data_IF_927106016172
#
_entry.id   IF_927106016172
#
_cell.length_a   1.000
_cell.length_b   1.000
_cell.length_c   1.000
_cell.angle_alpha   90.00
_cell.angle_beta   90.00
_cell.angle_gamma   90.00
#
_symmetry.space_group_name_H-M   'P 1'
#
loop_
_entity.id
_entity.type
_entity.pdbx_description
1 polymer ?
#
# COMPACT_ATOMS: atom_id res chain seq x y z
N UNK A 1 47.99 -16.54 36.38
CA UNK A 1 46.46 -17.15 36.44
C UNK A 1 46.39 -16.41 35.07
N UNK A 2 46.87 -17.21 34.11
CA UNK A 2 46.12 -16.71 32.68
C UNK A 2 45.26 -17.64 32.01
N UNK A 3 43.82 -17.18 32.04
CA UNK A 3 42.41 -17.62 31.42
C UNK A 3 42.37 -17.07 30.12
N UNK A 4 42.95 -18.52 29.50
CA UNK A 4 42.44 -18.20 27.74
C UNK A 4 41.34 -18.67 27.49
N UNK A 5 40.79 -17.29 27.35
CA UNK A 5 39.39 -17.36 26.67
C UNK A 5 38.85 -17.91 25.35
N UNK A 6 38.61 -19.25 24.91
CA UNK A 6 38.55 -19.96 23.95
C UNK A 6 36.83 -19.38 23.59
N UNK A 7 36.96 -18.52 22.47
CA UNK A 7 35.90 -18.20 22.07
C UNK A 7 35.77 -19.69 20.30
N UNK A 8 34.47 -20.27 21.23
CA UNK A 8 34.32 -21.48 20.32
C UNK A 8 32.99 -20.54 19.10
N UNK A 9 33.44 -20.34 17.94
CA UNK A 9 32.08 -19.62 16.96
C UNK A 9 31.44 -20.90 16.68
N UNK A 10 30.15 -21.10 16.90
CA UNK A 10 29.15 -22.13 16.47
C UNK A 10 28.53 -21.66 15.42
N UNK A 11 29.18 -21.75 14.19
CA UNK A 11 28.24 -21.19 12.71
C UNK A 11 27.38 -23.07 12.95
N UNK A 12 26.69 -22.56 13.38
CA UNK A 12 25.29 -23.64 12.66
C UNK A 12 25.04 -23.22 11.26
N UNK A 13 25.42 -23.89 10.80
CA UNK A 13 25.36 -23.56 8.76
C UNK A 13 23.71 -24.52 8.95
N UNK A 14 22.15 -23.87 8.80
CA UNK A 14 21.32 -23.86 8.27
C UNK A 14 21.62 -24.94 7.11
N UNK A 15 21.61 -25.94 7.12
CA UNK A 15 21.13 -26.98 5.84
C UNK A 15 19.94 -26.16 4.82
N UNK A 16 20.17 -25.27 3.82
CA UNK A 16 18.94 -25.28 3.10
C UNK A 16 18.17 -26.64 2.75
N UNK A 17 16.97 -27.11 3.64
CA UNK A 17 16.25 -28.09 3.40
C UNK A 17 15.35 -27.39 1.82
N UNK A 18 15.32 -28.49 0.88
CA UNK A 18 14.50 -27.90 -0.39
C UNK A 18 13.27 -28.15 0.20
N UNK A 19 12.61 -26.92 -0.04
CA UNK A 19 10.47 -27.30 0.08
C UNK A 19 10.23 -27.60 -0.51
N UNK A 20 9.80 -28.59 -0.39
CA UNK A 20 8.88 -28.97 -1.67
C UNK A 20 7.62 -28.25 -2.86
N UNK A 21 7.26 -27.45 -1.58
CA UNK A 21 6.53 -26.41 -2.85
C UNK A 21 6.72 -24.98 -2.19
N UNK A 22 7.29 -23.58 -3.28
CA UNK A 22 7.80 -22.88 -2.89
C UNK A 22 6.45 -21.93 -2.63
N UNK A 23 6.09 -20.93 -1.60
CA UNK A 23 5.08 -20.15 -2.07
C UNK A 23 6.11 -18.58 -1.90
N UNK A 24 5.56 -17.90 -2.64
CA UNK A 24 5.73 -16.97 -3.04
C UNK A 24 5.02 -15.48 -2.88
N UNK A 25 4.58 -14.10 -2.29
CA UNK A 25 3.67 -13.59 -2.19
C UNK A 25 4.07 -11.98 -2.78
N UNK A 26 3.23 -11.16 -2.80
CA UNK A 26 3.39 -9.73 -3.30
C UNK A 26 1.86 -8.74 -2.98
N UNK A 27 2.23 -7.98 -2.96
CA UNK A 27 0.85 -6.91 -2.83
C UNK A 27 0.98 -5.31 -3.91
N UNK A 28 -0.34 -5.00 -4.26
CA UNK A 28 0.03 -3.83 -5.00
C UNK A 28 -1.30 -3.30 -5.06
N UNK A 29 -1.71 -2.12 -4.81
CA UNK A 29 -2.38 -0.85 -4.72
C UNK A 29 -3.28 -0.79 -6.13
N UNK A 30 -4.44 -0.73 -6.72
CA UNK A 30 -5.29 -0.92 -7.90
C UNK A 30 -6.86 0.06 -7.26
N UNK A 31 -6.63 1.09 -7.92
CA UNK A 31 -8.14 1.54 -7.76
C UNK A 31 -8.71 1.89 -6.81
N UNK A 32 -7.94 2.19 -5.35
CA UNK A 32 -8.41 1.81 -4.14
C UNK A 32 -8.34 0.19 -3.42
N UNK A 33 -8.35 -0.87 -4.15
CA UNK A 33 -8.50 -2.09 -3.68
C UNK A 33 -6.82 -2.03 -3.45
N UNK A 34 -6.59 -3.81 -2.71
CA UNK A 34 -5.32 -4.34 -2.87
C UNK A 34 -5.74 -5.50 -3.55
N UNK A 35 -4.78 -5.63 -4.61
CA UNK A 35 -4.08 -7.17 -5.19
C UNK A 35 -3.31 -8.11 -5.23
N UNK A 36 -3.43 -8.83 -4.01
CA UNK A 36 -2.26 -9.68 -3.52
C UNK A 36 -2.11 -10.61 -4.29
N UNK A 37 -0.98 -10.92 -4.77
CA UNK A 37 -0.83 -11.91 -5.70
C UNK A 37 0.21 -13.14 -4.71
N UNK A 38 -0.66 -14.20 -5.08
CA UNK A 38 0.20 -16.10 -4.43
C UNK A 38 0.67 -16.62 -5.37
N UNK A 39 2.35 -16.63 -5.58
CA UNK A 39 2.58 -17.48 -6.69
C UNK A 39 3.05 -19.25 -5.83
N UNK A 40 2.20 -19.91 -6.31
CA UNK A 40 3.03 -21.52 -5.88
C UNK A 40 4.14 -22.09 -6.69
N UNK A 41 5.05 -22.65 -6.59
CA UNK A 41 6.05 -23.48 -7.23
C UNK A 41 5.93 -24.64 -6.89
N UNK A 42 5.99 -25.79 -7.52
CA UNK A 42 6.25 -27.05 -7.18
C UNK A 42 8.14 -26.98 -7.80
N UNK A 43 8.79 -27.60 -6.43
CA UNK A 43 10.08 -27.92 -6.64
C UNK A 43 10.32 -29.33 -7.21
N UNK A 44 9.74 -30.27 -6.76
CA UNK A 44 9.66 -32.22 -6.80
C UNK A 44 9.62 -32.08 -8.69
N UNK A 45 10.11 -33.21 -8.84
CA UNK A 45 9.82 -33.89 -9.88
C UNK A 45 8.21 -34.93 -10.25
N UNK A 46 7.41 -34.87 -9.08
CA UNK A 46 6.10 -34.97 -9.20
C UNK A 46 5.17 -34.48 -9.12
N UNK A 47 3.76 -34.62 -9.80
CA UNK A 47 2.68 -33.47 -9.46
C UNK A 47 2.10 -33.65 -8.13
N UNK A 48 1.43 -32.27 -7.43
CA UNK A 48 0.62 -32.53 -6.84
C UNK A 48 -0.67 -31.95 -6.76
N UNK A 49 -1.81 -32.92 -6.43
CA UNK A 49 -3.09 -32.94 -6.70
C UNK A 49 -3.31 -32.33 -5.39
N UNK A 50 -4.97 -31.82 -5.17
CA UNK A 50 -6.01 -31.21 -4.43
C UNK A 50 -5.40 -30.18 -3.63
N UNK A 51 -4.95 -29.08 -4.44
CA UNK A 51 -4.71 -28.37 -3.64
C UNK A 51 -5.68 -27.35 -3.01
N UNK A 52 -5.77 -26.99 -1.82
CA UNK A 52 -6.38 -26.20 -1.10
C UNK A 52 -5.50 -25.54 -0.46
N UNK A 53 -6.03 -24.01 -1.06
CA UNK A 53 -5.31 -23.10 -0.29
C UNK A 53 -6.15 -21.98 0.74
N UNK A 54 -5.81 -22.12 2.17
CA UNK A 54 -7.45 -21.61 3.27
C UNK A 54 -6.20 -19.85 3.31
N UNK A 55 -6.97 -19.17 2.97
CA UNK A 55 -6.66 -17.69 3.76
C UNK A 55 -6.88 -17.36 4.93
N UNK A 56 -5.98 -16.38 5.76
CA UNK A 56 -6.53 -15.86 6.78
C UNK A 56 -6.26 -14.32 6.32
N UNK A 57 -7.25 -13.90 5.99
CA UNK A 57 -7.95 -12.64 6.06
C UNK A 57 -8.24 -11.82 6.95
N UNK A 58 -7.45 -11.21 7.24
CA UNK A 58 -8.36 -9.73 8.23
C UNK A 58 -9.60 -9.18 8.24
N UNK A 59 -10.43 -8.77 9.51
CA UNK A 59 -11.41 -8.64 9.02
C UNK A 59 -11.85 -7.19 8.35
N UNK A 60 -11.00 -6.25 7.82
CA UNK A 60 -10.73 -4.91 7.49
C UNK A 60 -10.54 -5.17 6.58
N UNK A 61 -10.30 -6.51 5.56
CA UNK A 61 -10.34 -6.22 4.29
C UNK A 61 -11.28 -7.75 4.08
N UNK A 62 -12.15 -7.25 2.79
CA UNK A 62 -13.65 -7.74 2.85
C UNK A 62 -12.88 -8.43 0.90
N UNK A 63 -13.10 -9.75 0.93
CA UNK A 63 -12.60 -10.68 -0.42
C UNK A 63 -13.36 -10.36 -1.56
N UNK A 64 -13.25 -9.37 -2.51
CA UNK A 64 -14.75 -9.29 -3.15
C UNK A 64 -14.14 -10.55 -4.68
N UNK A 65 -13.24 -10.57 -5.36
CA UNK A 65 -13.11 -11.43 -6.26
C UNK A 65 -11.47 -12.16 -6.35
N UNK A 66 -11.59 -13.54 -7.05
CA UNK A 66 -10.06 -14.02 -7.53
C UNK A 66 -9.84 -13.86 -8.42
N UNK A 67 -8.45 -14.18 -9.31
CA UNK A 67 -7.84 -14.87 -10.57
C UNK A 67 -6.81 -15.30 -10.68
N UNK A 68 -7.09 -16.42 -11.03
CA UNK A 68 -7.95 -17.34 -12.07
C UNK A 68 -8.93 -17.97 -11.74
N UNK A 69 -10.19 -18.19 -12.18
CA UNK A 69 -11.52 -18.09 -11.26
C UNK A 69 -11.46 -19.48 -11.05
N UNK A 70 -10.69 -20.15 -10.11
CA UNK A 70 -10.49 -21.38 -8.88
C UNK A 70 -12.16 -21.44 -8.34
N UNK A 71 -12.09 -22.65 -8.24
CA UNK A 71 -13.46 -22.52 -6.75
C UNK A 71 -13.01 -22.69 -5.85
N UNK A 72 -14.23 -21.50 -5.32
CA UNK A 72 -13.87 -20.78 -3.89
C UNK A 72 -15.14 -21.45 -3.00
N UNK A 73 -14.25 -21.74 -1.80
CA UNK A 73 -15.51 -22.09 -0.59
C UNK A 73 -14.90 -21.65 0.69
N UNK A 74 -15.78 -20.53 0.95
CA UNK A 74 -15.50 -19.51 1.91
C UNK A 74 -13.90 -18.69 1.82
N UNK A 75 -13.17 -18.70 2.68
CA UNK A 75 -11.90 -18.14 2.35
C UNK A 75 -11.10 -19.24 2.00
N UNK A 76 -10.86 -20.52 1.24
CA UNK A 76 -10.15 -21.11 0.49
C UNK A 76 -10.32 -21.19 -1.01
N UNK A 77 -9.73 -21.81 -1.76
CA UNK A 77 -9.75 -21.98 -3.03
C UNK A 77 -8.94 -23.18 -3.41
N UNK A 78 -9.41 -23.82 -4.31
CA UNK A 78 -9.15 -25.00 -4.68
C UNK A 78 -8.33 -25.21 -6.23
N UNK A 79 -7.07 -25.84 -6.41
CA UNK A 79 -6.73 -26.27 -7.37
C UNK A 79 -5.76 -27.37 -7.54
N UNK A 80 -7.07 -28.10 -8.75
CA UNK A 80 -7.07 -29.78 -8.72
C UNK A 80 -5.35 -30.39 -9.31
N UNK A 81 -4.50 -29.49 -9.77
CA UNK A 81 -3.14 -29.74 -9.51
C UNK A 81 -2.29 -28.89 -10.35
N UNK A 82 -1.28 -29.36 -9.02
CA UNK A 82 0.19 -28.36 -9.93
C UNK A 82 1.09 -29.20 -10.17
N UNK A 83 1.43 -29.29 -12.11
CA UNK A 83 2.82 -30.49 -12.64
C UNK A 83 3.94 -29.81 -11.93
N UNK A 84 4.51 -31.00 -12.62
CA UNK A 84 5.80 -31.17 -12.35
C UNK A 84 6.60 -29.50 -12.84
N UNK A 85 7.28 -29.31 -11.76
CA UNK A 85 7.92 -27.57 -11.86
C UNK A 85 6.91 -26.28 -12.33
N UNK A 86 5.95 -26.99 -12.09
CA UNK A 86 4.66 -25.40 -11.99
C UNK A 86 4.81 -24.61 -11.84
N UNK A 87 4.61 -23.36 -11.57
CA UNK A 87 4.13 -22.15 -11.90
C UNK A 87 2.98 -21.83 -11.32
N UNK A 88 2.36 -21.77 -10.80
CA UNK A 88 0.55 -20.82 -10.64
C UNK A 88 0.80 -19.85 -9.90
N UNK A 89 -0.37 -18.62 -10.46
CA UNK A 89 -0.19 -17.37 -9.59
C UNK A 89 -1.80 -17.24 -9.73
N UNK A 90 -2.08 -16.24 -8.05
CA UNK A 90 -3.39 -16.18 -7.99
C UNK A 90 -3.27 -14.84 -7.67
N UNK A 91 -4.29 -14.08 -8.12
CA UNK A 91 -4.78 -12.66 -7.67
C UNK A 91 -5.81 -12.90 -6.16
N UNK A 92 -5.77 -11.98 -5.46
CA UNK A 92 -7.09 -11.76 -4.86
C UNK A 92 -7.30 -10.32 -4.84
N UNK A 93 -8.33 -10.11 -4.89
CA UNK A 93 -8.60 -8.60 -4.93
C UNK A 93 -9.86 -8.50 -3.52
N UNK A 94 -8.82 -7.64 -2.58
CA UNK A 94 -9.50 -6.95 -1.56
C UNK A 94 -9.91 -5.44 -1.31
N UNK A 95 -11.15 -5.08 -0.71
CA UNK A 95 -10.98 -3.95 -0.44
C UNK A 95 -11.07 -3.94 0.67
N UNK A 96 -9.95 -2.53 1.79
CA UNK A 96 -10.17 -1.55 2.67
C UNK A 96 -11.32 -1.67 3.42
N UNK A 97 -11.49 -2.17 4.37
CA UNK A 97 -13.05 -1.58 5.07
C UNK A 97 -12.63 -0.14 6.15
N UNK A 98 -11.80 -0.94 6.81
CA UNK A 98 -11.10 -0.11 7.48
C UNK A 98 -9.24 0.31 7.80
N UNK A 99 -9.02 1.45 8.39
CA UNK A 99 -7.27 1.53 8.08
C UNK A 99 -6.17 1.22 9.16
N UNK A 100 -5.36 0.03 8.28
CA UNK A 100 -4.91 -0.76 9.79
C UNK A 100 -3.65 -1.34 9.39
N UNK A 101 -2.38 -1.77 9.62
CA UNK A 101 -1.29 -2.43 8.91
C UNK A 101 -1.62 -4.19 9.52
N UNK A 102 -2.14 -4.99 8.94
CA UNK A 102 -2.50 -6.42 9.52
C UNK A 102 -1.51 -7.44 8.38
N UNK A 103 -1.08 -8.89 8.85
CA UNK A 103 -0.75 -9.45 8.39
C UNK A 103 -1.96 -10.32 7.65
N UNK A 104 -1.19 -10.49 6.18
CA UNK A 104 -1.97 -12.01 5.23
C UNK A 104 -1.27 -12.53 5.53
N UNK A 105 -2.02 -14.26 5.57
CA UNK A 105 -1.43 -15.59 5.94
C UNK A 105 -2.49 -16.36 5.09
N UNK A 106 -1.65 -17.66 4.73
CA UNK A 106 -2.06 -18.42 3.95
C UNK A 106 -1.86 -19.89 4.33
N UNK A 107 -2.59 -20.86 4.21
CA UNK A 107 -2.40 -22.61 4.15
C UNK A 107 -2.44 -23.00 2.89
N UNK A 108 -1.57 -23.63 2.62
CA UNK A 108 -1.55 -24.72 1.48
C UNK A 108 -1.46 -25.83 1.86
N UNK A 109 -2.77 -26.54 1.83
CA UNK A 109 -2.45 -27.83 1.91
C UNK A 109 -2.99 -28.92 0.58
N UNK A 110 -2.14 -30.29 0.46
CA UNK A 110 -1.76 -30.47 -0.85
C UNK A 110 -1.69 -32.04 -0.55
N UNK A 111 -1.83 -33.54 -1.43
CA UNK A 111 -1.16 -34.33 -1.86
C UNK A 111 0.24 -34.91 -2.76
N UNK A 112 0.59 -35.34 -2.68
CA UNK A 112 1.69 -36.47 -3.32
C UNK A 112 1.42 -37.05 -4.26
N UNK A 113 2.29 -37.79 -4.99
CA UNK A 113 2.10 -39.14 -5.82
C UNK A 113 1.64 -40.01 -4.92
N UNK A 114 1.92 -40.55 -3.63
CA UNK A 114 1.69 -41.32 -2.63
C UNK A 114 -0.16 -41.41 -2.02
N UNK A 115 -0.74 -40.22 -2.68
CA UNK A 115 -1.55 -39.87 -2.07
C UNK A 115 -1.17 -39.25 -0.09
N UNK A 116 -0.29 -38.90 -0.22
CA UNK A 116 0.48 -38.49 1.26
C UNK A 116 -0.15 -37.06 1.65
N UNK A 117 -0.75 -36.79 2.29
CA UNK A 117 -1.21 -35.39 2.66
C UNK A 117 -0.05 -34.43 3.41
N UNK A 118 0.43 -33.34 2.52
CA UNK A 118 1.02 -31.72 3.24
C UNK A 118 0.06 -30.89 3.47
N UNK A 119 1.02 -30.06 4.31
CA UNK A 119 -0.05 -28.88 4.98
C UNK A 119 1.22 -27.96 4.70
N UNK A 120 1.80 -26.97 4.12
CA UNK A 120 2.37 -25.56 4.58
C UNK A 120 1.89 -24.47 4.89
N UNK A 121 2.28 -23.73 5.84
CA UNK A 121 2.21 -22.18 5.74
C UNK A 121 2.93 -21.06 5.48
N UNK A 122 2.58 -20.56 4.86
CA UNK A 122 3.05 -19.41 3.88
C UNK A 122 3.17 -18.46 5.20
N UNK A 123 4.34 -17.78 5.13
CA UNK A 123 4.84 -16.90 6.24
C UNK A 123 4.12 -15.64 6.00
N UNK A 124 3.93 -15.03 6.59
CA UNK A 124 2.78 -13.85 6.64
C UNK A 124 3.45 -12.42 5.77
N UNK A 125 2.43 -11.73 4.63
CA UNK A 125 2.75 -10.50 4.08
C UNK A 125 1.89 -9.59 5.15
N UNK A 126 3.05 -8.23 5.44
CA UNK A 126 2.30 -6.95 6.19
C UNK A 126 1.80 -6.46 4.71
N UNK A 127 0.38 -5.97 5.23
CA UNK A 127 0.13 -4.81 4.40
C UNK A 127 -0.56 -3.58 4.85
N UNK A 128 -0.47 -2.24 4.98
CA UNK A 128 -0.40 -1.26 5.58
C UNK A 128 -1.37 -0.28 4.67
N UNK A 129 -2.85 -0.59 5.49
CA UNK A 129 -4.26 0.08 4.46
C UNK A 129 -3.88 1.86 5.47
N UNK A 130 -3.74 2.77 4.50
CA UNK A 130 -3.27 3.93 5.42
C UNK A 130 -4.57 4.92 4.77
N UNK A 131 -5.29 4.96 5.86
CA UNK A 131 -6.40 6.13 5.55
C UNK A 131 -5.89 7.11 5.35
N UNK A 132 -6.62 8.32 4.14
CA UNK A 132 -6.23 9.26 3.94
C UNK A 132 -6.77 10.72 5.33
N UNK A 133 -5.41 11.22 5.77
CA UNK A 133 -6.28 11.69 7.08
C UNK A 133 -6.84 12.63 6.84
N UNK A 134 -7.63 12.97 6.30
CA UNK A 134 -8.21 14.55 6.00
C UNK A 134 -9.82 13.92 5.49
N UNK A 135 -11.13 14.40 5.81
CA UNK A 135 -12.36 14.59 5.59
C UNK A 135 -12.54 15.98 5.01
N UNK A 136 -13.30 16.36 4.09
CA UNK A 136 -14.07 17.49 3.81
C UNK A 136 -15.76 17.37 4.17
N UNK A 137 -16.07 18.52 4.63
CA UNK A 137 -17.63 18.78 4.65
C UNK A 137 -17.47 19.83 3.36
N UNK A 138 -19.11 19.28 2.99
CA UNK A 138 -19.35 19.99 1.78
C UNK A 138 -18.99 21.24 1.42
N UNK A 139 -19.40 22.50 2.43
CA UNK A 139 -19.82 23.61 2.50
C UNK A 139 -18.69 24.58 3.05
N UNK A 140 -17.25 24.00 2.38
CA UNK A 140 -16.05 24.79 3.01
C UNK A 140 -16.00 25.76 1.75
N UNK A 141 -16.39 26.85 1.68
CA UNK A 141 -15.62 27.76 0.58
C UNK A 141 -15.10 29.34 0.60
N UNK A 142 -14.33 29.84 -0.09
CA UNK A 142 -13.19 30.68 -0.14
C UNK A 142 -12.91 31.42 1.09
N UNK A 143 -14.50 32.38 0.98
CA UNK A 143 -13.74 33.35 2.12
C UNK A 143 -14.21 32.71 3.83
N UNK A 144 -14.68 31.78 3.82
CA UNK A 144 -14.58 30.53 4.69
C UNK A 144 -13.44 30.16 5.40
N UNK A 145 -12.27 30.09 4.48
CA UNK A 145 -11.24 29.16 4.26
C UNK A 145 -10.13 30.39 4.99
N UNK A 146 -10.03 31.62 4.13
CA UNK A 146 -9.52 32.82 4.30
C UNK A 146 -9.63 33.48 5.85
N UNK A 147 -10.91 33.42 6.00
CA UNK A 147 -11.19 33.62 7.67
C UNK A 147 -11.00 32.78 8.66
N UNK A 148 -11.27 31.32 8.25
CA UNK A 148 -10.49 30.37 9.22
C UNK A 148 -8.95 30.02 9.68
N UNK A 149 -8.12 30.20 8.53
CA UNK A 149 -6.86 30.43 8.38
C UNK A 149 -6.21 31.82 9.19
N UNK A 150 -6.68 32.67 9.04
CA UNK A 150 -6.43 33.97 10.12
C UNK A 150 -6.73 33.86 11.86
N UNK A 151 -7.77 32.52 11.73
CA UNK A 151 -8.15 32.28 13.35
C UNK A 151 -7.29 30.78 13.69
N UNK A 152 -6.32 30.20 13.23
CA UNK A 152 -6.01 28.90 13.48
C UNK A 152 -4.76 29.35 14.79
N UNK A 153 -4.99 28.51 15.68
CA UNK A 153 -3.56 29.05 16.31
C UNK A 153 -2.26 28.42 16.33
N UNK A 154 -2.25 27.97 15.15
CA UNK A 154 -0.77 27.02 14.61
C UNK A 154 -0.68 27.37 12.79
N UNK A 155 0.45 27.90 12.73
CA UNK A 155 1.15 27.86 11.46
C UNK A 155 2.15 27.44 11.11
N UNK A 156 2.37 26.94 10.11
CA UNK A 156 3.48 26.24 9.71
C UNK A 156 3.53 26.92 7.80
N UNK A 157 5.16 27.28 7.25
CA UNK A 157 5.18 27.73 6.60
C UNK A 157 6.81 27.04 5.87
N UNK A 158 6.49 26.64 4.10
CA UNK A 158 7.41 25.97 4.24
C UNK A 158 7.94 26.94 2.52
N UNK A 159 9.21 27.15 1.99
CA UNK A 159 9.63 27.95 0.83
C UNK A 159 10.69 27.49 0.44
N UNK A 160 10.26 27.17 -0.96
CA UNK A 160 11.23 26.22 -1.74
C UNK A 160 11.89 26.94 -2.88
N UNK A 161 13.11 27.51 -3.19
CA UNK A 161 13.54 28.54 -4.42
C UNK A 161 13.01 27.58 -6.01
N UNK A 162 12.57 28.29 -6.82
CA UNK A 162 12.27 27.68 -7.84
C UNK A 162 13.61 27.87 -8.98
N UNK A 163 14.03 27.02 -9.21
CA UNK A 163 15.60 26.89 -9.97
C UNK A 163 15.00 27.20 -11.46
N UNK A 164 14.17 27.02 -12.11
CA UNK A 164 13.58 26.67 -13.13
C UNK A 164 12.05 27.53 -13.68
N UNK A 165 12.40 28.60 -13.32
CA UNK A 165 11.00 29.99 -13.45
C UNK A 165 10.16 29.64 -14.56
N UNK A 166 10.50 28.85 -15.90
CA UNK A 166 10.20 28.54 -17.42
C UNK A 166 8.91 27.49 -17.06
N UNK A 167 9.14 26.46 -16.07
CA UNK A 167 8.56 25.37 -15.52
C UNK A 167 6.95 25.57 -14.92
N UNK A 168 6.85 26.59 -14.36
CA UNK A 168 6.45 27.26 -13.37
C UNK A 168 4.83 26.34 -13.39
N UNK A 169 4.09 26.63 -14.66
CA UNK A 169 2.89 25.67 -14.72
C UNK A 169 2.89 24.06 -14.11
N UNK A 170 3.93 23.47 -15.19
CA UNK A 170 4.60 22.20 -14.66
C UNK A 170 4.82 21.88 -13.04
N UNK A 171 5.47 22.79 -12.75
CA UNK A 171 5.35 22.53 -11.40
C UNK A 171 4.29 22.95 -10.42
N UNK A 172 3.63 23.83 -10.48
CA UNK A 172 2.49 23.77 -10.06
C UNK A 172 1.20 22.88 -9.86
N UNK A 173 1.03 22.46 -11.25
CA UNK A 173 0.22 20.91 -11.88
C UNK A 173 0.45 20.01 -11.02
N UNK A 174 1.93 19.78 -10.66
CA UNK A 174 2.55 18.52 -10.13
C UNK A 174 2.28 18.60 -8.50
N UNK A 175 2.45 20.21 -7.84
CA UNK A 175 2.30 20.19 -6.74
C UNK A 175 0.62 19.65 -6.36
N UNK A 176 -0.46 20.35 -7.62
CA UNK A 176 -1.72 19.96 -7.36
C UNK A 176 -1.87 18.42 -7.28
N UNK A 177 -1.40 18.03 -8.21
CA UNK A 177 -1.49 16.51 -8.33
C UNK A 177 -0.97 16.10 -7.05
N UNK A 178 0.14 16.25 -6.26
CA UNK A 178 0.71 15.10 -5.26
C UNK A 178 -0.57 15.39 -4.16
N UNK A 179 -1.03 16.72 -3.73
CA UNK A 179 -2.00 17.40 -2.77
C UNK A 179 -3.86 16.43 -3.45
N UNK A 180 -3.65 16.31 -4.47
CA UNK A 180 -5.15 15.81 -4.30
C UNK A 180 -5.45 14.61 -4.17
N UNK A 181 -3.96 13.78 -4.33
CA UNK A 181 -4.06 11.97 -3.44
C UNK A 181 -3.88 12.27 -2.59
N UNK A 182 -4.37 13.21 -1.73
CA UNK A 182 -4.93 13.12 -0.45
C UNK A 182 -6.06 13.41 -0.05
N UNK A 183 -7.35 13.03 0.77
CA UNK A 183 -8.78 13.50 0.83
C UNK A 183 -8.86 15.04 1.38
N UNK A 184 -8.01 16.09 0.72
CA UNK A 184 -8.19 17.52 0.97
C UNK A 184 -9.16 17.61 0.10
N UNK A 185 -10.03 18.88 0.29
CA UNK A 185 -10.72 19.58 -0.88
C UNK A 185 -10.48 20.52 -1.60
N UNK A 186 -9.50 20.66 -2.92
CA UNK A 186 -9.34 22.12 -3.25
C UNK A 186 -10.97 23.00 -3.41
N UNK A 187 -10.27 24.26 -2.90
CA UNK A 187 -11.41 25.12 -2.46
C UNK A 187 -11.17 26.49 -3.47
N UNK A 188 -10.08 26.35 -4.20
CA UNK A 188 -9.91 27.65 -5.18
C UNK A 188 -8.26 27.31 -5.80
N UNK A 189 -8.46 27.51 -7.06
CA UNK A 189 -7.15 27.73 -7.75
C UNK A 189 -7.15 28.55 -9.05
N UNK A 190 -5.98 29.15 -8.94
CA UNK A 190 -5.76 29.67 -10.17
C UNK A 190 -4.26 30.10 -10.58
N UNK A 191 -4.04 30.40 -12.01
CA UNK A 191 -2.51 30.23 -12.52
C UNK A 191 -2.57 30.96 -13.80
N UNK A 192 -1.68 32.13 -13.78
CA UNK A 192 -1.19 33.25 -14.13
C UNK A 192 0.02 32.73 -15.00
N UNK A 193 -0.10 32.41 -16.51
CA UNK A 193 1.38 31.88 -17.37
C UNK A 193 2.14 33.34 -17.66
N UNK A 194 1.48 34.48 -17.74
CA UNK A 194 1.98 35.85 -18.15
C UNK A 194 2.92 36.13 -17.04
N UNK A 195 2.63 36.35 -15.49
CA UNK A 195 2.82 36.29 -14.91
C UNK A 195 3.61 35.28 -13.76
N UNK A 196 3.47 34.24 -14.41
CA UNK A 196 3.80 32.49 -13.79
C UNK A 196 3.91 33.16 -12.24
N UNK A 197 2.35 33.04 -11.91
CA UNK A 197 2.14 32.99 -10.58
C UNK A 197 0.60 31.83 -10.22
N UNK A 198 0.93 31.55 -9.54
CA UNK A 198 -0.12 30.52 -8.82
C UNK A 198 -0.70 30.15 -7.65
N UNK A 199 -1.49 29.71 -7.43
CA UNK A 199 -2.44 30.53 -6.23
C UNK A 199 -3.64 29.31 -6.26
N UNK A 200 -3.35 28.57 -5.02
CA UNK A 200 -4.34 27.52 -4.54
C UNK A 200 -4.56 27.32 -3.25
N UNK A 201 -5.93 27.22 -3.02
CA UNK A 201 -6.60 26.85 -1.61
C UNK A 201 -7.17 25.39 -1.17
N UNK A 202 -6.33 24.76 -0.24
CA UNK A 202 -7.33 23.15 0.17
C UNK A 202 -7.41 23.63 1.46
N UNK A 203 -8.58 22.36 2.17
CA UNK A 203 -9.30 22.52 3.18
C UNK A 203 -9.31 21.13 3.17
N UNK A 204 -9.61 20.64 4.94
CA UNK A 204 -9.57 19.25 5.37
C UNK A 204 -9.66 19.39 6.60
N UNK A 205 -10.41 18.53 7.15
CA UNK A 205 -10.47 18.28 8.77
C UNK A 205 -9.92 16.52 9.00
N UNK A 206 -9.07 16.58 9.92
CA UNK A 206 -8.74 15.31 10.67
C UNK A 206 -9.57 14.60 10.89
N UNK A 207 -9.69 13.35 10.34
CA UNK A 207 -10.75 12.05 11.02
C UNK A 207 -11.09 12.12 12.24
N UNK A 208 -9.45 11.85 13.11
CA UNK A 208 -9.48 11.53 14.44
C UNK A 208 -9.83 12.78 15.90
N UNK A 209 -8.68 13.66 15.46
CA UNK A 209 -8.94 14.93 16.34
C UNK A 209 -9.86 16.35 15.96
N UNK A 210 -10.26 15.94 14.78
CA UNK A 210 -11.61 16.81 13.81
C UNK A 210 -10.57 18.20 13.58
N UNK A 211 -9.12 18.17 13.72
CA UNK A 211 -8.88 19.65 13.64
C UNK A 211 -8.77 20.12 12.14
N UNK A 212 -9.18 21.37 11.76
CA UNK A 212 -9.21 21.84 10.82
C UNK A 212 -8.14 22.42 10.23
N UNK A 213 -7.64 21.82 8.75
CA UNK A 213 -6.54 22.31 8.42
C UNK A 213 -7.25 23.30 7.10
N UNK A 214 -5.70 24.25 6.61
CA UNK A 214 -5.74 25.13 5.68
C UNK A 214 -4.64 24.97 4.62
N UNK A 215 -4.25 24.47 3.46
CA UNK A 215 -3.35 24.41 2.71
C UNK A 215 -3.09 25.44 2.30
N UNK A 216 -2.30 26.72 1.81
CA UNK A 216 -2.42 27.51 0.82
C UNK A 216 -1.09 27.29 0.21
N UNK A 217 -1.34 27.00 -1.32
CA UNK A 217 -0.03 27.01 -2.03
C UNK A 217 0.33 28.38 -2.59
N UNK A 218 1.38 28.80 -3.07
CA UNK A 218 1.80 30.09 -3.96
C UNK A 218 3.42 29.88 -4.65
N UNK A 219 2.21 30.04 -5.86
CA UNK A 219 3.92 29.50 -6.44
C UNK A 219 4.00 31.32 -6.92
N UNK A 220 5.34 31.77 -7.01
CA UNK A 220 5.53 33.02 -7.59
C UNK A 220 6.85 32.85 -8.63
N UNK A 221 6.96 32.57 -9.67
CA UNK A 221 8.08 32.22 -10.93
C UNK A 221 8.88 33.79 -10.81
N UNK A 222 8.56 34.65 -10.44
CA UNK A 222 9.08 36.45 -10.96
C UNK A 222 9.58 36.93 -9.62
N UNK A 223 9.54 36.41 -8.53
CA UNK A 223 10.42 36.87 -7.16
C UNK A 223 11.62 36.13 -6.93
N UNK A 224 12.67 36.95 -7.27
CA UNK A 224 13.66 36.64 -7.19
C UNK A 224 14.38 36.98 -5.60
N UNK A 225 13.52 37.30 -4.84
CA UNK A 225 13.76 37.66 -3.32
C UNK A 225 13.90 36.59 -2.38
N UNK A 226 15.31 35.61 -2.29
CA UNK A 226 15.72 34.71 -1.77
C UNK A 226 16.21 35.85 0.03
#
# INVERSE_FOLDING_TARGET
IDIIDYKIPSVIKEERKETLLTIVREFEFIGGQIRFKIGLKNNTKFPFTNLKITFNIPDALKWILHEPGYERKGDSLLISKLGVNEKKVISLYLEPINCMESPINATVSFFDVRDKPHALTMNPKMISITCPIFFTEVDANLARVKSLRRKLAHHDKKIFPLIKSEESLSIFSSILSVLNKFDIKLIFKDFSEEDRFGEAWFYGITKVKKNQIVIYVLLDGTNKKV
#
